data_IF_046425637765
#
_entry.id   IF_046425637765
#
_cell.length_a   1.000
_cell.length_b   1.000
_cell.length_c   1.000
_cell.angle_alpha   90.00
_cell.angle_beta   90.00
_cell.angle_gamma   90.00
#
_symmetry.space_group_name_H-M   'P 1'
#
loop_
_entity.id
_entity.type
_entity.pdbx_description
1 polymer ?
#
# COMPACT_ATOMS: atom_id res chain seq x y z
N UNK A 1 4.73 82.83 11.13
CA UNK A 1 3.21 83.18 11.85
C UNK A 1 2.44 83.22 10.77
N UNK A 2 1.44 82.37 10.68
CA UNK A 2 1.28 81.35 11.33
C UNK A 2 -0.28 80.91 10.21
N UNK A 3 -0.19 79.10 10.10
CA UNK A 3 -1.44 78.57 9.23
C UNK A 3 -1.60 77.27 10.23
N UNK A 4 -3.07 77.85 10.44
CA UNK A 4 -4.06 76.72 10.45
C UNK A 4 -5.40 76.75 10.57
N UNK A 5 -6.48 76.55 9.80
CA UNK A 5 -7.44 76.61 10.30
C UNK A 5 -7.86 75.30 10.33
N UNK A 6 -8.44 75.26 11.31
CA UNK A 6 -10.04 75.24 12.04
C UNK A 6 -11.31 73.85 11.12
N UNK A 7 -11.68 73.02 11.85
CA UNK A 7 -13.09 72.56 11.79
C UNK A 7 -13.37 71.22 11.68
N UNK A 8 -14.15 70.11 11.83
CA UNK A 8 -15.24 70.20 12.95
C UNK A 8 -16.23 68.97 12.93
N UNK A 9 -16.71 68.63 14.19
CA UNK A 9 -17.68 68.22 14.31
C UNK A 9 -18.65 66.64 13.90
N UNK A 10 -18.52 66.07 15.21
CA UNK A 10 -19.96 65.33 15.85
C UNK A 10 -21.08 64.68 14.58
N UNK A 11 -21.14 63.16 14.97
CA UNK A 11 -22.65 62.27 14.70
C UNK A 11 -23.21 62.09 14.20
N UNK A 12 -23.92 60.64 14.84
CA UNK A 12 -24.08 59.02 14.19
C UNK A 12 -25.68 59.15 14.35
N UNK A 13 -26.76 58.94 13.93
CA UNK A 13 -26.23 57.16 12.98
C UNK A 13 -27.67 56.95 11.73
N UNK A 14 -27.87 55.63 11.62
CA UNK A 14 -28.72 54.55 11.08
C UNK A 14 -28.44 54.21 9.85
N UNK A 15 -28.64 53.36 9.08
CA UNK A 15 -29.91 52.04 8.56
C UNK A 15 -29.86 52.28 7.07
N UNK A 16 -29.74 51.55 6.32
CA UNK A 16 -30.11 51.15 4.70
C UNK A 16 -29.49 49.75 4.39
N UNK A 17 -30.52 48.89 3.83
CA UNK A 17 -31.08 47.46 3.39
C UNK A 17 -29.63 47.12 1.67
N UNK A 18 -29.29 46.45 1.61
CA UNK A 18 -28.65 45.61 0.33
C UNK A 18 -28.11 44.56 -0.26
N UNK A 19 -28.54 43.62 -0.58
CA UNK A 19 -28.26 42.80 -1.02
C UNK A 19 -26.74 41.72 -0.74
N UNK A 20 -27.40 40.15 -0.59
CA UNK A 20 -26.87 38.82 -0.97
C UNK A 20 -25.87 38.40 -1.75
N UNK A 21 -24.65 38.48 -2.01
CA UNK A 21 -24.70 37.37 -3.51
C UNK A 21 -24.80 36.48 -3.13
N UNK A 22 -25.86 35.52 -3.44
CA UNK A 22 -25.94 34.12 -3.24
C UNK A 22 -25.01 33.43 -4.34
N UNK A 23 -23.41 33.19 -4.17
CA UNK A 23 -22.94 32.61 -5.48
C UNK A 23 -22.34 31.64 -5.09
N UNK A 24 -22.42 30.32 -5.18
CA UNK A 24 -21.40 29.23 -5.71
C UNK A 24 -21.47 28.57 -4.61
N UNK A 25 -23.00 27.81 -3.81
CA UNK A 25 -22.65 26.42 -3.15
C UNK A 25 -21.66 25.72 -3.57
N UNK A 26 -22.26 25.04 -5.20
CA UNK A 26 -21.14 23.95 -6.15
C UNK A 26 -19.44 24.83 -6.17
N UNK A 27 -19.30 26.05 -5.92
CA UNK A 27 -17.47 26.66 -5.58
C UNK A 27 -17.02 25.76 -4.18
N UNK A 28 -17.70 25.70 -3.14
CA UNK A 28 -17.88 25.55 -2.23
C UNK A 28 -17.45 24.06 -1.94
N UNK A 29 -18.45 23.42 -2.40
CA UNK A 29 -18.10 21.54 -2.47
C UNK A 29 -16.81 21.27 -3.70
N UNK A 30 -16.53 21.91 -4.50
CA UNK A 30 -15.32 21.59 -5.30
C UNK A 30 -14.26 21.91 -4.68
N UNK A 31 -13.95 23.32 -3.93
CA UNK A 31 -12.91 23.06 -3.33
C UNK A 31 -13.05 22.23 -1.66
N UNK A 32 -14.07 22.26 -1.31
CA UNK A 32 -14.15 21.03 -0.08
C UNK A 32 -13.07 19.90 -0.59
N UNK A 33 -13.80 19.80 -1.58
CA UNK A 33 -13.16 18.32 -2.28
C UNK A 33 -11.75 18.34 -2.83
N UNK A 34 -11.61 19.38 -3.42
CA UNK A 34 -9.90 19.77 -3.47
C UNK A 34 -9.27 20.04 -2.71
N UNK A 35 -9.56 20.52 -1.00
CA UNK A 35 -9.22 20.10 0.31
C UNK A 35 -8.85 18.92 0.30
N UNK A 36 -10.31 18.35 0.36
CA UNK A 36 -9.94 16.66 0.84
C UNK A 36 -8.76 16.26 -0.01
N UNK A 37 -9.07 16.19 -1.40
CA UNK A 37 -8.13 15.19 -1.79
C UNK A 37 -6.49 15.62 -1.56
N UNK A 38 -6.38 17.37 -1.50
CA UNK A 38 -4.84 18.00 -1.32
C UNK A 38 -4.28 17.86 -0.32
N UNK A 39 -6.00 17.46 1.21
CA UNK A 39 -5.04 16.96 2.43
C UNK A 39 -4.84 15.26 2.88
N UNK A 40 -5.61 14.09 1.40
CA UNK A 40 -4.77 12.98 1.15
C UNK A 40 -3.69 13.26 0.50
N UNK A 41 -3.52 13.55 -0.55
CA UNK A 41 -2.28 13.99 -0.96
C UNK A 41 -1.01 14.68 -0.16
N UNK A 42 -0.83 15.69 0.76
CA UNK A 42 -0.38 16.53 1.69
C UNK A 42 -0.16 15.44 2.93
N UNK A 43 -1.05 14.44 3.73
CA UNK A 43 -0.87 13.44 4.51
C UNK A 43 0.52 12.73 4.24
N UNK A 44 1.21 13.19 4.91
CA UNK A 44 2.65 12.19 5.65
C UNK A 44 2.73 10.81 5.25
N UNK A 45 2.80 10.39 4.11
CA UNK A 45 2.68 8.07 3.96
C UNK A 45 3.54 8.16 5.21
N UNK A 46 4.11 8.72 5.58
CA UNK A 46 5.27 8.25 6.58
C UNK A 46 4.44 8.26 7.88
N UNK A 47 3.69 8.90 8.34
CA UNK A 47 2.98 9.25 9.59
C UNK A 47 2.11 7.78 10.25
N UNK A 48 1.64 6.53 8.52
CA UNK A 48 1.36 5.30 9.17
C UNK A 48 2.37 4.23 9.23
N UNK A 49 3.78 5.06 8.75
CA UNK A 49 4.98 4.30 9.28
C UNK A 49 6.07 4.83 10.67
N UNK A 50 5.27 5.82 11.43
CA UNK A 50 5.86 6.01 12.63
C UNK A 50 5.44 5.07 13.77
N UNK A 51 5.87 4.28 13.52
CA UNK A 51 6.31 3.14 14.79
C UNK A 51 7.69 3.09 14.93
N UNK A 52 8.21 3.33 15.76
CA UNK A 52 9.91 3.78 16.62
C UNK A 52 10.75 4.47 15.64
N UNK A 53 10.74 5.96 16.15
CA UNK A 53 11.80 7.09 15.90
C UNK A 53 13.31 6.34 16.46
N UNK A 54 13.26 5.74 17.72
CA UNK A 54 14.29 5.18 18.54
C UNK A 54 15.06 4.20 18.14
N UNK A 55 14.25 2.98 17.02
CA UNK A 55 14.31 1.77 16.98
C UNK A 55 15.13 1.73 15.90
N UNK A 56 16.45 1.02 15.75
CA UNK A 56 17.64 0.37 14.57
C UNK A 56 16.47 -0.16 13.39
N UNK A 57 16.36 0.09 12.08
CA UNK A 57 15.72 -0.73 10.91
C UNK A 57 15.98 -1.86 11.03
N UNK A 58 17.13 -2.47 11.39
CA UNK A 58 17.80 -3.71 11.80
C UNK A 58 16.58 -4.31 12.34
N UNK A 59 17.07 -3.90 14.04
CA UNK A 59 16.09 -4.29 15.18
C UNK A 59 14.89 -4.57 15.05
N UNK A 60 13.84 -3.56 14.33
CA UNK A 60 12.69 -3.77 13.71
C UNK A 60 12.56 -4.76 12.71
N UNK A 61 13.35 -4.85 11.61
CA UNK A 61 13.46 -6.26 10.69
C UNK A 61 13.47 -7.80 11.51
N UNK A 62 14.25 -7.53 12.34
CA UNK A 62 14.95 -8.63 13.89
C UNK A 62 13.49 -8.72 13.87
N UNK A 63 12.88 -8.44 15.01
CA UNK A 63 11.69 -8.44 15.64
C UNK A 63 10.27 -8.83 14.97
N UNK A 64 10.56 -8.05 13.42
CA UNK A 64 9.46 -9.11 12.71
C UNK A 64 9.80 -10.24 12.20
N UNK A 65 10.95 -10.43 11.81
CA UNK A 65 11.51 -11.94 10.99
C UNK A 65 11.15 -12.64 12.68
N UNK A 66 11.59 -12.59 13.93
CA UNK A 66 11.31 -13.84 15.26
C UNK A 66 9.94 -14.14 15.32
N UNK A 67 8.55 -12.83 15.09
CA UNK A 67 7.47 -12.99 15.31
C UNK A 67 7.14 -13.81 14.21
N UNK A 68 7.82 -13.71 13.03
CA UNK A 68 7.30 -14.62 12.07
C UNK A 68 7.76 -15.78 11.81
N UNK A 69 8.97 -15.90 12.49
CA UNK A 69 8.98 -17.48 12.58
C UNK A 69 7.97 -18.18 13.74
N UNK A 70 7.94 -17.75 14.79
CA UNK A 70 6.61 -18.28 15.65
C UNK A 70 5.17 -18.57 15.00
N UNK A 71 5.50 -17.48 14.53
CA UNK A 71 3.91 -17.74 13.63
C UNK A 71 3.58 -18.59 12.45
N UNK A 72 4.92 -19.00 11.63
CA UNK A 72 5.27 -19.76 10.49
C UNK A 72 5.03 -21.22 11.25
N UNK A 73 5.84 -21.69 12.54
CA UNK A 73 5.34 -22.48 13.10
C UNK A 73 4.21 -23.13 13.92
N UNK A 74 3.48 -22.93 14.19
CA UNK A 74 2.16 -22.43 14.55
C UNK A 74 1.05 -22.77 14.03
N UNK A 75 1.32 -22.08 12.41
CA UNK A 75 0.31 -22.53 11.05
C UNK A 75 0.98 -23.71 10.46
N UNK A 76 2.08 -24.33 10.84
CA UNK A 76 2.46 -25.56 10.17
C UNK A 76 1.73 -26.72 11.63
N UNK A 77 1.77 -26.35 12.31
CA UNK A 77 1.58 -27.43 13.25
C UNK A 77 0.28 -27.74 13.46
N UNK A 78 -0.84 -26.77 13.18
CA UNK A 78 -2.05 -27.05 13.43
C UNK A 78 -2.82 -27.47 11.93
N UNK A 79 -2.48 -28.66 10.98
CA UNK A 79 -3.16 -29.33 10.43
C UNK A 79 -2.95 -30.48 10.51
N UNK A 80 -3.89 -31.30 9.94
CA UNK A 80 -4.34 -32.73 9.92
C UNK A 80 -3.07 -33.24 8.84
N UNK A 81 -2.53 -34.76 9.73
CA UNK A 81 -2.01 -35.60 9.58
C UNK A 81 -1.73 -35.59 7.94
N UNK A 82 -3.75 -35.99 7.10
CA UNK A 82 -3.65 -35.87 5.54
C UNK A 82 -3.39 -34.78 4.65
N UNK A 83 -3.09 -33.85 5.38
CA UNK A 83 -2.39 -32.64 4.82
C UNK A 83 -1.16 -32.52 4.69
N UNK A 84 0.10 -32.95 5.16
CA UNK A 84 1.35 -32.76 4.68
C UNK A 84 1.88 -33.39 3.81
N UNK A 85 1.04 -33.68 2.74
CA UNK A 85 1.75 -33.63 1.17
C UNK A 85 1.16 -32.41 0.52
N UNK A 86 -0.31 -32.14 0.74
CA UNK A 86 -0.89 -31.36 0.12
C UNK A 86 0.19 -29.78 0.63
N UNK A 87 0.62 -29.56 1.73
CA UNK A 87 0.82 -28.76 2.44
C UNK A 87 2.35 -28.33 1.85
N UNK A 88 3.48 -29.54 1.84
CA UNK A 88 4.52 -29.64 1.18
C UNK A 88 4.46 -28.74 -0.43
N UNK A 89 3.13 -29.08 -1.24
CA UNK A 89 3.38 -28.27 -2.41
C UNK A 89 2.62 -26.84 -2.11
N UNK A 90 2.22 -26.05 -0.87
CA UNK A 90 1.75 -24.97 -0.84
C UNK A 90 3.23 -24.16 -0.21
N UNK A 91 3.80 -25.13 0.49
CA UNK A 91 4.98 -24.33 1.31
C UNK A 91 5.66 -23.98 -0.20
N UNK A 92 5.97 -24.92 -1.46
CA UNK A 92 6.49 -24.32 -2.65
C UNK A 92 6.13 -23.67 -3.13
N UNK A 93 4.97 -23.03 -3.08
CA UNK A 93 4.14 -22.34 -4.12
C UNK A 93 4.47 -20.64 -3.20
N UNK A 94 4.39 -20.56 -1.82
CA UNK A 94 4.76 -19.58 -1.00
C UNK A 94 5.78 -19.48 -0.96
N UNK A 95 6.95 -20.19 -1.43
CA UNK A 95 8.72 -19.44 -1.39
C UNK A 95 8.81 -18.85 -2.44
N UNK A 96 8.03 -18.78 -3.47
CA UNK A 96 7.39 -17.75 -4.42
C UNK A 96 7.81 -16.01 -4.58
N UNK A 97 7.59 -15.80 -3.27
CA UNK A 97 7.27 -14.17 -2.48
C UNK A 97 8.68 -13.68 -3.27
N UNK A 98 9.99 -14.30 -3.52
CA UNK A 98 11.05 -13.93 -4.22
C UNK A 98 10.47 -13.17 -5.73
N UNK A 99 9.36 -13.17 -6.37
CA UNK A 99 9.00 -12.03 -7.10
C UNK A 99 9.13 -10.88 -7.07
N UNK A 100 8.70 -10.45 -5.96
CA UNK A 100 9.02 -9.34 -5.30
C UNK A 100 9.97 -8.58 -5.61
N UNK A 101 11.25 -9.11 -5.51
CA UNK A 101 12.41 -9.05 -5.62
C UNK A 101 12.92 -9.17 -6.76
N UNK A 102 12.36 -10.02 -7.71
CA UNK A 102 12.85 -10.30 -8.88
C UNK A 102 11.96 -8.60 -10.03
N UNK A 103 10.81 -8.37 -9.82
CA UNK A 103 10.42 -6.89 -10.10
C UNK A 103 10.49 -6.12 -9.66
N UNK A 104 11.59 -5.75 -8.32
CA UNK A 104 12.08 -4.81 -8.26
C UNK A 104 13.58 -4.90 -8.83
N UNK A 105 14.60 -5.71 -9.47
CA UNK A 105 15.62 -5.88 -10.03
C UNK A 105 15.48 -5.68 -11.33
N UNK A 106 14.33 -6.08 -11.81
CA UNK A 106 13.46 -5.82 -13.35
C UNK A 106 13.73 -3.82 -13.61
N UNK A 107 12.86 -3.95 -12.34
CA UNK A 107 11.90 -2.16 -12.44
C UNK A 107 13.40 -1.03 -12.20
N UNK A 108 14.23 -1.63 -11.36
CA UNK A 108 15.17 -0.34 -10.83
C UNK A 108 16.02 -0.13 -12.04
N UNK A 109 16.46 -1.04 -13.33
CA UNK A 109 16.91 -0.52 -14.56
C UNK A 109 16.11 0.05 -15.51
N UNK A 110 15.06 0.56 -15.26
CA UNK A 110 14.26 1.82 -16.06
C UNK A 110 14.68 2.71 -15.44
N UNK A 111 15.37 2.92 -14.33
CA UNK A 111 16.11 4.74 -13.16
C UNK A 111 17.35 4.74 -13.97
N UNK A 112 18.20 3.41 -13.44
CA UNK A 112 19.46 3.93 -13.98
C UNK A 112 19.81 3.29 -15.20
N UNK A 113 20.46 4.33 -16.22
CA UNK A 113 21.31 4.25 -17.50
C UNK A 113 23.18 3.49 -17.17
N UNK A 114 22.26 2.03 -17.19
CA UNK A 114 23.46 1.27 -17.82
C UNK A 114 23.71 -0.11 -17.18
N UNK A 115 22.27 -0.65 -16.68
CA UNK A 115 22.50 -1.85 -15.93
C UNK A 115 21.56 -3.35 -16.81
N UNK A 116 22.21 -3.17 -17.78
CA UNK A 116 21.92 -4.37 -19.33
C UNK A 116 21.83 -5.75 -18.11
N UNK A 117 22.87 -6.12 -17.32
CA UNK A 117 23.11 -6.98 -16.68
C UNK A 117 21.81 -7.09 -15.47
N UNK A 118 21.56 -6.50 -14.83
CA UNK A 118 20.05 -6.36 -13.65
C UNK A 118 19.01 -7.12 -14.16
N UNK A 119 19.05 -6.29 -15.83
CA UNK A 119 17.16 -6.45 -16.98
C UNK A 119 17.47 -8.17 -17.15
N UNK A 120 18.43 -8.44 -17.11
CA UNK A 120 18.64 -10.07 -18.17
C UNK A 120 18.42 -10.57 -16.60
N UNK A 121 19.00 -10.62 -15.58
CA UNK A 121 18.75 -11.41 -14.15
C UNK A 121 17.65 -11.21 -13.74
N UNK A 122 17.14 -10.35 -13.87
CA UNK A 122 15.91 -9.63 -13.02
C UNK A 122 14.58 -10.36 -14.05
N UNK A 123 15.08 -10.13 -15.01
CA UNK A 123 13.99 -11.03 -16.23
C UNK A 123 13.99 -12.49 -16.19
N UNK A 124 15.16 -13.09 -15.84
CA UNK A 124 15.40 -14.33 -15.79
C UNK A 124 14.59 -15.06 -14.58
N UNK A 125 15.03 -13.94 -13.07
CA UNK A 125 14.41 -14.50 -11.61
C UNK A 125 12.69 -14.11 -11.99
N UNK A 126 12.11 -13.43 -12.73
CA UNK A 126 10.89 -13.39 -12.60
C UNK A 126 10.50 -14.33 -13.72
N UNK A 127 11.02 -14.86 -14.59
CA UNK A 127 10.24 -16.20 -15.08
C UNK A 127 10.49 -17.40 -14.56
N UNK A 128 11.59 -17.73 -13.60
CA UNK A 128 12.13 -18.90 -12.88
C UNK A 128 10.87 -18.59 -10.91
N UNK A 129 10.05 -17.64 -10.78
CA UNK A 129 9.16 -17.05 -10.22
C UNK A 129 8.21 -17.42 -10.45
N UNK A 130 7.48 -17.29 -11.61
CA UNK A 130 6.46 -17.68 -12.14
C UNK A 130 6.44 -19.23 -12.74
N UNK A 131 7.56 -20.05 -12.76
CA UNK A 131 7.50 -21.21 -13.02
C UNK A 131 7.02 -21.98 -11.33
N UNK A 132 7.60 -21.35 -10.23
CA UNK A 132 7.46 -21.56 -8.79
C UNK A 132 6.00 -21.54 -8.25
N UNK A 133 5.10 -20.25 -8.69
CA UNK A 133 4.04 -19.94 -8.62
C UNK A 133 3.02 -21.07 -9.03
N UNK A 134 3.01 -20.51 -10.51
CA UNK A 134 2.02 -21.95 -11.45
C UNK A 134 2.51 -23.26 -11.10
N UNK A 135 3.61 -23.71 -11.10
CA UNK A 135 3.87 -25.26 -10.79
C UNK A 135 3.83 -25.64 -9.17
N UNK A 136 4.00 -24.59 -8.16
CA UNK A 136 2.82 -24.73 -6.91
C UNK A 136 1.52 -25.10 -6.65
N UNK A 137 1.20 -24.68 -7.22
CA UNK A 137 -0.59 -24.63 -7.27
C UNK A 137 -1.21 -25.48 -8.41
N UNK A 138 -0.31 -25.99 -9.55
CA UNK A 138 -0.83 -26.76 -10.29
C UNK A 138 -1.10 -28.21 -10.00
N UNK A 139 0.34 -28.77 -9.36
CA UNK A 139 0.26 -29.90 -8.07
C UNK A 139 -0.43 -30.13 -7.24
N UNK A 140 -0.85 -28.51 -6.64
CA UNK A 140 -1.68 -28.69 -5.07
C UNK A 140 -3.01 -28.95 -6.08
N UNK A 141 -3.21 -28.26 -6.77
CA UNK A 141 -4.54 -28.92 -6.98
C UNK A 141 -4.99 -30.36 -7.50
N UNK A 142 -4.10 -30.63 -8.62
CA UNK A 142 -3.53 -32.20 -8.84
C UNK A 142 -3.54 -33.15 -7.86
N UNK A 143 -3.64 -32.56 -6.43
CA UNK A 143 -3.13 -33.69 -5.20
C UNK A 143 -4.57 -33.52 -4.64
N UNK A 144 -5.24 -32.67 -4.29
CA UNK A 144 -6.75 -32.18 -4.03
C UNK A 144 -7.74 -32.88 -5.07
N UNK A 145 -7.82 -32.61 -5.90
CA UNK A 145 -8.67 -33.42 -6.97
C UNK A 145 -8.76 -34.80 -6.81
N UNK A 146 -7.80 -35.79 -5.80
CA UNK A 146 -7.93 -37.30 -5.66
C UNK A 146 -8.17 -37.35 -4.77
N UNK A 147 -8.71 -36.57 -3.66
CA UNK A 147 -10.22 -36.41 -2.54
C UNK A 147 -11.14 -35.90 -2.95
N UNK A 148 -12.07 -35.84 -4.09
CA UNK A 148 -13.11 -35.83 -4.81
C UNK A 148 -13.60 -37.06 -5.13
N UNK A 149 -14.53 -37.18 -3.99
CA UNK A 149 -15.35 -38.34 -4.26
C UNK A 149 -16.37 -38.50 -6.15
N UNK A 150 -15.96 -39.60 -6.74
CA UNK A 150 -16.22 -39.79 -8.10
C UNK A 150 -18.24 -39.12 -8.38
N UNK A 151 -18.49 -38.72 -8.26
CA UNK A 151 -20.09 -38.49 -8.10
C UNK A 151 -20.80 -39.79 -8.93
N UNK A 152 -21.60 -40.72 -8.18
CA UNK A 152 -22.14 -41.69 -8.63
C UNK A 152 -22.52 -41.50 -10.06
N UNK A 153 -22.15 -42.48 -11.10
CA UNK A 153 -22.83 -42.55 -12.36
C UNK A 153 -24.39 -43.04 -12.36
N UNK A 154 -25.54 -42.17 -12.41
CA UNK A 154 -27.13 -42.93 -12.47
C UNK A 154 -27.19 -43.87 -13.22
#
# INVERSE_FOLDING_TARGET
MALSPQAGREGAPQAGRGGAPQAGRGGAARRALASITASLVLLPLPALAAGGEDVSPLVYQLMVFVIAIFVGYYVVWSVTPALHTPLMSVTNAISSVIVVGALLAAGVSLVAAGSGLAKLFGFLALVMASVNIFGGFLVTQRMLGMYKKREPRK
#
